data_IF_536515172975
#
_entry.id   IF_536515172975
#
_cell.length_a   1.000
_cell.length_b   1.000
_cell.length_c   1.000
_cell.angle_alpha   90.00
_cell.angle_beta   90.00
_cell.angle_gamma   90.00
#
_symmetry.space_group_name_H-M   'P 1'
#
loop_
_entity.id
_entity.type
_entity.pdbx_description
1 polymer ?
#
# COMPACT_ATOMS: atom_id res chain seq x y z
N UNK A 1 -55.78 -17.67 -8.79
CA UNK A 1 -54.69 -16.95 -9.78
C UNK A 1 -53.70 -17.74 -9.65
N UNK A 2 -52.79 -18.03 -10.63
CA UNK A 2 -51.81 -18.92 -11.30
C UNK A 2 -50.76 -17.64 -11.83
N UNK A 3 -49.60 -17.72 -11.01
CA UNK A 3 -48.71 -16.88 -11.10
C UNK A 3 -47.44 -17.65 -12.01
N UNK A 4 -47.34 -16.63 -12.94
CA UNK A 4 -46.21 -17.79 -13.95
C UNK A 4 -44.82 -16.64 -14.15
N UNK A 5 -43.79 -17.56 -14.29
CA UNK A 5 -42.61 -16.27 -14.78
C UNK A 5 -41.91 -16.77 -15.95
N UNK A 6 -41.96 -15.95 -16.68
CA UNK A 6 -41.04 -16.12 -18.06
C UNK A 6 -40.19 -16.42 -18.03
N UNK A 7 -39.24 -17.84 -18.21
CA UNK A 7 -38.23 -18.10 -18.00
C UNK A 7 -37.04 -17.35 -19.21
N UNK A 8 -37.81 -16.66 -20.40
CA UNK A 8 -36.67 -15.78 -21.07
C UNK A 8 -36.70 -14.87 -20.66
N UNK A 9 -38.11 -14.27 -20.65
CA UNK A 9 -37.44 -12.24 -19.62
C UNK A 9 -37.51 -11.94 -18.21
N UNK A 10 -38.67 -13.26 -18.04
CA UNK A 10 -38.50 -12.91 -15.93
C UNK A 10 -39.22 -12.05 -16.42
N UNK A 11 -40.41 -11.84 -16.64
CA UNK A 11 -41.54 -10.90 -16.60
C UNK A 11 -42.88 -11.95 -15.75
N UNK A 12 -43.73 -11.48 -15.05
CA UNK A 12 -43.83 -12.32 -13.61
C UNK A 12 -45.89 -11.82 -14.55
N UNK A 13 -46.61 -12.72 -14.27
CA UNK A 13 -47.31 -12.78 -15.37
C UNK A 13 -48.69 -13.26 -13.91
N UNK A 14 -50.08 -12.92 -13.68
CA UNK A 14 -50.41 -13.13 -12.42
C UNK A 14 -52.36 -13.09 -13.42
N UNK A 15 -52.71 -14.16 -13.50
CA UNK A 15 -53.97 -14.17 -14.12
C UNK A 15 -54.86 -14.99 -13.29
N UNK A 16 -56.03 -14.15 -13.22
CA UNK A 16 -57.49 -14.79 -13.07
C UNK A 16 -57.97 -16.01 -13.36
N UNK A 17 -58.36 -16.93 -13.26
CA UNK A 17 -58.39 -17.96 -13.66
C UNK A 17 -59.59 -18.50 -14.64
N UNK A 18 -59.98 -18.72 -16.04
CA UNK A 18 -60.22 -18.52 -16.83
C UNK A 18 -59.95 -19.41 -18.11
N UNK A 19 -60.01 -20.14 -18.86
CA UNK A 19 -59.90 -20.80 -20.50
C UNK A 19 -58.74 -21.88 -19.86
N UNK A 20 -58.92 -23.30 -20.29
CA UNK A 20 -57.88 -23.94 -20.92
C UNK A 20 -57.99 -24.49 -22.20
N UNK A 21 -57.22 -24.25 -23.05
CA UNK A 21 -56.98 -24.65 -24.34
C UNK A 21 -56.68 -23.56 -25.51
N UNK A 22 -55.52 -22.91 -25.19
CA UNK A 22 -54.48 -22.08 -26.54
C UNK A 22 -53.50 -21.80 -25.67
N UNK A 23 -52.24 -21.96 -27.05
CA UNK A 23 -51.12 -21.17 -27.02
C UNK A 23 -50.85 -20.46 -25.77
N UNK A 24 -50.28 -20.50 -25.00
CA UNK A 24 -49.79 -19.33 -24.02
C UNK A 24 -48.50 -18.72 -24.68
N UNK A 25 -48.40 -17.49 -25.05
CA UNK A 25 -47.18 -16.80 -25.50
C UNK A 25 -47.38 -15.82 -24.42
N UNK A 26 -46.09 -15.33 -24.13
CA UNK A 26 -46.07 -14.16 -23.17
C UNK A 26 -46.67 -13.05 -23.93
N UNK A 27 -46.87 -12.24 -23.30
CA UNK A 27 -47.63 -10.65 -23.83
C UNK A 27 -46.31 -9.75 -24.13
N UNK A 28 -44.80 -10.22 -23.07
CA UNK A 28 -43.91 -9.12 -23.29
C UNK A 28 -42.74 -9.71 -24.53
N UNK A 29 -42.46 -10.94 -24.37
CA UNK A 29 -41.86 -11.42 -25.75
C UNK A 29 -42.21 -12.46 -26.76
N UNK A 30 -43.75 -12.38 -26.83
CA UNK A 30 -44.25 -13.32 -28.14
C UNK A 30 -44.10 -14.69 -28.02
N UNK A 31 -43.64 -15.53 -26.91
CA UNK A 31 -42.43 -16.29 -27.01
C UNK A 31 -43.97 -17.51 -26.15
N UNK A 32 -43.88 -19.03 -26.79
CA UNK A 32 -45.05 -19.60 -26.14
C UNK A 32 -44.19 -20.53 -24.92
N UNK A 33 -45.28 -20.62 -23.86
CA UNK A 33 -45.30 -21.16 -22.71
C UNK A 33 -45.37 -22.30 -22.42
N UNK A 34 -44.20 -23.24 -22.19
CA UNK A 34 -44.99 -24.81 -21.84
C UNK A 34 -46.27 -24.93 -21.28
N UNK A 35 -46.68 -25.51 -21.84
CA UNK A 35 -47.77 -26.11 -21.53
C UNK A 35 -47.77 -27.27 -20.12
N UNK A 36 -48.45 -26.78 -19.29
CA UNK A 36 -48.20 -27.29 -17.54
C UNK A 36 -48.58 -28.93 -17.84
N UNK A 37 -47.69 -29.64 -17.68
CA UNK A 37 -47.84 -31.43 -17.85
C UNK A 37 -46.60 -31.96 -16.79
N UNK A 38 -45.79 -31.00 -15.96
CA UNK A 38 -44.70 -31.50 -15.22
C UNK A 38 -43.98 -30.49 -14.49
N UNK A 39 -44.99 -30.36 -13.06
CA UNK A 39 -44.54 -29.46 -12.17
C UNK A 39 -43.74 -30.15 -10.98
N UNK A 40 -42.86 -30.25 -10.67
CA UNK A 40 -42.30 -30.90 -9.35
C UNK A 40 -42.45 -30.21 -8.13
N UNK A 41 -43.08 -31.05 -7.21
CA UNK A 41 -43.41 -30.67 -6.07
C UNK A 41 -42.13 -30.03 -5.13
N UNK A 42 -42.61 -28.40 -4.49
CA UNK A 42 -41.25 -28.12 -4.01
C UNK A 42 -41.89 -28.14 -2.14
N UNK A 43 -41.50 -28.78 -1.41
CA UNK A 43 -41.71 -28.58 0.03
C UNK A 43 -42.40 -28.10 0.84
N UNK A 44 -42.83 -27.25 1.42
CA UNK A 44 -43.62 -26.27 1.90
C UNK A 44 -42.78 -25.82 3.32
N UNK A 45 -41.24 -25.64 3.80
CA UNK A 45 -40.12 -25.53 4.25
C UNK A 45 -39.73 -24.23 3.97
N UNK A 46 -40.17 -23.52 2.85
CA UNK A 46 -39.84 -22.29 2.40
C UNK A 46 -40.53 -20.88 2.99
N UNK A 47 -40.92 -21.14 4.24
CA UNK A 47 -42.05 -20.13 4.52
C UNK A 47 -41.69 -19.43 6.22
N UNK A 48 -40.71 -19.57 7.00
CA UNK A 48 -39.87 -19.66 7.97
C UNK A 48 -37.97 -19.26 7.60
N UNK A 49 -37.99 -18.11 7.20
CA UNK A 49 -36.32 -17.75 6.78
C UNK A 49 -36.31 -16.13 6.35
N UNK A 50 -36.71 -15.25 6.98
CA UNK A 50 -36.38 -13.80 6.48
C UNK A 50 -35.47 -13.79 7.13
N UNK A 51 -34.53 -14.30 7.50
CA UNK A 51 -33.11 -13.81 7.59
C UNK A 51 -32.28 -14.37 6.66
N UNK A 52 -31.20 -13.96 5.62
CA UNK A 52 -29.99 -13.95 5.16
C UNK A 52 -30.39 -14.42 3.58
N UNK A 53 -30.87 -13.75 3.02
CA UNK A 53 -30.53 -13.73 1.67
C UNK A 53 -29.69 -14.18 0.95
N UNK A 54 -29.42 -15.50 0.21
CA UNK A 54 -28.46 -15.91 -0.53
C UNK A 54 -28.14 -15.55 -1.64
N UNK A 55 -27.17 -14.76 -1.61
CA UNK A 55 -26.22 -14.53 -3.01
C UNK A 55 -24.55 -15.19 -2.67
N UNK A 56 -24.29 -16.00 -3.63
CA UNK A 56 -23.13 -16.86 -3.55
C UNK A 56 -21.91 -16.16 -4.30
N UNK A 57 -21.04 -15.08 -3.08
CA UNK A 57 -20.25 -14.30 -3.42
C UNK A 57 -19.37 -14.57 -1.67
N UNK A 58 -18.21 -15.26 -1.68
CA UNK A 58 -17.24 -15.85 -0.44
C UNK A 58 -18.13 -14.42 0.63
N UNK A 59 -18.84 -15.00 1.73
CA UNK A 59 -18.75 -14.07 2.60
C UNK A 59 -17.28 -14.12 3.98
N UNK A 60 -16.69 -13.00 3.47
CA UNK A 60 -15.16 -12.65 4.14
C UNK A 60 -16.06 -12.70 5.45
N UNK A 61 -15.67 -13.34 6.74
CA UNK A 61 -16.22 -12.95 8.21
C UNK A 61 -15.57 -11.21 8.23
N UNK A 62 -16.36 -10.62 8.23
CA UNK A 62 -16.37 -9.33 8.46
C UNK A 62 -16.44 -8.68 9.91
N UNK A 63 -15.17 -8.11 10.71
CA UNK A 63 -15.18 -7.47 11.88
C UNK A 63 -16.59 -6.63 12.49
N UNK A 64 -16.52 -7.20 13.64
CA UNK A 64 -18.12 -6.73 14.72
C UNK A 64 -17.82 -5.02 14.72
N UNK A 65 -16.66 -4.18 14.25
CA UNK A 65 -16.68 -2.59 14.10
C UNK A 65 -17.16 -2.28 12.40
N UNK A 66 -16.88 -2.66 11.59
CA UNK A 66 -17.52 -3.27 10.41
C UNK A 66 -19.15 -3.33 9.78
N UNK A 67 -19.41 -4.85 10.77
CA UNK A 67 -20.84 -5.19 10.88
C UNK A 67 -21.75 -4.37 11.96
N UNK A 68 -20.91 -3.27 12.44
CA UNK A 68 -22.03 -2.31 13.64
C UNK A 68 -21.93 -1.05 12.17
N UNK A 69 -20.98 -0.19 12.11
CA UNK A 69 -20.79 0.92 10.64
C UNK A 69 -22.17 0.29 9.74
N UNK A 70 -22.19 -0.63 9.24
CA UNK A 70 -22.99 -0.85 7.95
C UNK A 70 -24.29 -1.11 8.69
N UNK A 71 -24.44 -1.44 9.98
CA UNK A 71 -26.06 -1.50 10.55
C UNK A 71 -26.28 -0.08 10.82
N UNK A 72 -25.89 0.91 10.83
CA UNK A 72 -25.92 2.53 11.45
C UNK A 72 -27.00 3.44 10.74
N UNK A 73 -28.49 3.68 11.78
CA UNK A 73 -29.39 4.45 10.79
C UNK A 73 -29.09 5.05 9.94
N UNK A 74 -27.63 5.78 9.92
CA UNK A 74 -27.13 6.64 8.37
C UNK A 74 -27.31 5.93 7.43
N UNK A 75 -27.04 4.92 7.42
CA UNK A 75 -26.97 4.37 5.66
C UNK A 75 -28.03 3.45 5.55
N UNK A 76 -29.03 3.50 6.12
CA UNK A 76 -30.35 2.72 6.06
C UNK A 76 -31.15 2.82 4.52
N UNK A 77 -30.59 3.55 3.59
CA UNK A 77 -31.09 4.25 2.39
C UNK A 77 -30.18 3.63 1.41
N UNK A 78 -29.18 2.71 1.66
CA UNK A 78 -28.21 2.05 1.15
C UNK A 78 -28.87 0.48 0.74
N UNK A 79 -28.47 0.08 -0.25
CA UNK A 79 -28.86 -1.75 -0.39
C UNK A 79 -27.84 -2.36 0.64
N UNK A 80 -27.71 -3.50 1.30
CA UNK A 80 -26.87 -4.01 2.22
C UNK A 80 -25.31 -4.40 1.53
N UNK A 81 -24.81 -4.74 -0.25
CA UNK A 81 -23.51 -4.92 -0.48
C UNK A 81 -22.84 -3.49 0.19
N UNK A 82 -23.81 -2.04 -0.70
CA UNK A 82 -23.51 -0.53 -0.61
C UNK A 82 -22.81 -0.67 1.25
N UNK A 83 -24.15 -0.95 1.86
CA UNK A 83 -23.57 -0.41 3.52
C UNK A 83 -22.09 -1.04 3.91
N UNK A 84 -21.71 -2.33 3.09
CA UNK A 84 -20.80 -2.87 3.58
C UNK A 84 -19.19 -2.34 3.06
N UNK A 85 -19.56 -2.07 1.71
CA UNK A 85 -18.32 -1.03 0.94
C UNK A 85 -18.43 0.36 1.99
N UNK A 86 -19.12 0.82 2.52
CA UNK A 86 -19.18 2.30 2.84
C UNK A 86 -18.24 1.72 4.18
N UNK A 87 -18.96 1.32 5.06
CA UNK A 87 -18.79 0.98 6.32
C UNK A 87 -16.91 0.42 6.27
N UNK A 88 -16.07 -0.62 5.33
CA UNK A 88 -14.99 -0.70 4.75
C UNK A 88 -13.92 0.76 4.67
N UNK A 89 -14.84 1.43 4.19
CA UNK A 89 -13.96 2.97 3.11
C UNK A 89 -14.31 3.57 4.48
N UNK A 90 -15.09 3.79 5.31
CA UNK A 90 -15.18 4.83 6.28
C UNK A 90 -14.06 4.42 7.56
N UNK A 91 -14.30 3.05 7.91
CA UNK A 91 -12.93 2.24 8.27
C UNK A 91 -11.56 2.85 8.46
N UNK A 92 -11.62 2.47 7.08
CA UNK A 92 -10.27 2.74 6.19
C UNK A 92 -9.87 4.27 6.53
N UNK A 93 -10.52 5.46 5.74
CA UNK A 93 -10.08 6.33 6.04
C UNK A 93 -9.97 6.78 7.29
N UNK A 94 -11.11 6.71 8.01
CA UNK A 94 -10.76 6.98 9.40
C UNK A 94 -9.38 6.78 10.42
N UNK A 95 -8.89 5.36 9.71
CA UNK A 95 -7.74 4.90 10.76
C UNK A 95 -6.52 6.11 10.08
N UNK A 96 -6.61 5.88 8.61
CA UNK A 96 -5.78 6.89 8.13
C UNK A 96 -5.45 8.63 8.43
N UNK A 97 -7.04 9.18 9.21
CA UNK A 97 -6.95 10.57 9.65
C UNK A 97 -6.42 10.24 11.15
N UNK A 98 -6.88 9.27 12.02
CA UNK A 98 -6.03 9.04 13.37
C UNK A 98 -4.64 8.55 13.38
N UNK A 99 -4.07 8.23 12.50
CA UNK A 99 -2.32 8.16 12.51
C UNK A 99 -1.87 9.29 12.35
N UNK A 100 -1.69 10.19 12.70
CA UNK A 100 -1.34 11.69 13.00
C UNK A 100 -0.03 10.91 14.42
N UNK A 101 -0.44 9.92 14.67
CA UNK A 101 0.87 9.38 15.90
C UNK A 101 1.76 9.11 14.91
N UNK A 102 1.43 8.36 14.45
CA UNK A 102 2.57 7.41 13.30
C UNK A 102 3.76 8.21 13.00
N UNK A 103 3.16 9.33 11.87
CA UNK A 103 3.98 10.45 11.31
C UNK A 103 5.21 10.72 12.37
N UNK A 104 4.05 11.22 13.78
CA UNK A 104 5.26 12.03 14.92
C UNK A 104 6.44 10.91 15.04
N UNK A 105 5.86 9.63 15.79
CA UNK A 105 7.09 8.71 15.78
C UNK A 105 7.60 8.24 14.97
N UNK A 106 7.19 8.42 13.55
CA UNK A 106 8.18 7.72 12.42
C UNK A 106 9.68 9.19 12.65
N UNK A 107 9.26 10.20 13.04
CA UNK A 107 10.27 11.20 12.94
C UNK A 107 10.98 11.09 14.10
N UNK A 108 10.29 10.78 15.25
CA UNK A 108 11.07 10.69 16.62
C UNK A 108 11.86 9.34 16.48
N UNK A 109 11.56 8.68 15.51
CA UNK A 109 12.51 6.43 15.80
C UNK A 109 13.39 7.08 14.29
N UNK A 110 13.00 7.78 13.51
CA UNK A 110 14.17 8.12 12.45
C UNK A 110 15.71 8.49 13.40
N UNK A 111 15.92 9.06 14.17
CA UNK A 111 16.85 9.00 14.92
C UNK A 111 17.92 8.10 15.69
N UNK A 112 16.87 7.07 15.66
CA UNK A 112 17.49 5.84 16.54
C UNK A 112 17.82 4.94 15.70
N UNK A 113 16.87 5.25 14.29
CA UNK A 113 17.23 4.05 13.03
C UNK A 113 18.69 4.69 12.37
N UNK A 114 18.78 6.00 12.66
CA UNK A 114 19.85 6.42 12.04
C UNK A 114 21.35 5.92 13.09
N UNK A 115 21.02 5.98 14.59
CA UNK A 115 22.10 5.52 15.79
C UNK A 115 22.36 4.23 14.99
N UNK A 116 21.60 3.44 14.80
CA UNK A 116 21.51 2.26 14.86
C UNK A 116 22.20 1.42 13.50
N UNK A 117 21.91 1.97 12.56
CA UNK A 117 22.47 2.37 10.92
C UNK A 117 23.89 2.74 11.03
N UNK A 118 24.58 3.63 11.97
CA UNK A 118 25.53 3.98 12.20
C UNK A 118 26.55 3.26 13.05
N UNK A 119 26.28 2.48 13.88
CA UNK A 119 26.79 1.49 14.64
C UNK A 119 26.70 -0.11 13.37
N UNK A 120 25.81 -0.19 12.94
CA UNK A 120 25.69 -1.50 11.49
C UNK A 120 26.95 -0.53 10.64
N UNK A 121 27.06 0.13 10.14
CA UNK A 121 27.30 0.36 9.12
C UNK A 121 29.31 0.43 9.46
N UNK A 122 29.02 1.18 10.59
CA UNK A 122 30.78 1.02 11.14
C UNK A 122 31.37 -0.80 11.79
N UNK A 123 30.42 -1.22 12.26
CA UNK A 123 30.58 -3.01 12.52
C UNK A 123 30.56 -3.83 11.08
N UNK A 124 29.95 -3.44 10.09
CA UNK A 124 29.98 -3.70 9.46
C UNK A 124 31.52 -3.98 8.19
N UNK A 125 32.29 -2.62 8.63
CA UNK A 125 33.57 -2.05 8.41
C UNK A 125 34.50 -3.08 8.64
N UNK A 126 33.72 -2.85 10.22
CA UNK A 126 34.98 -3.27 10.98
C UNK A 126 35.62 -5.17 10.83
N UNK A 127 34.06 -5.88 10.51
CA UNK A 127 34.02 -6.74 10.25
C UNK A 127 34.64 -7.60 9.11
N UNK A 128 34.29 -6.72 8.01
CA UNK A 128 35.00 -6.70 6.56
C UNK A 128 36.42 -6.60 6.66
N UNK A 129 36.93 -5.55 7.48
CA UNK A 129 38.28 -5.22 7.64
C UNK A 129 39.51 -6.67 8.44
N UNK A 130 38.59 -6.59 9.31
CA UNK A 130 38.91 -8.04 9.65
C UNK A 130 39.49 -9.25 9.50
N UNK A 131 37.89 -9.29 8.67
CA UNK A 131 38.31 -10.70 7.50
C UNK A 131 39.06 -10.48 6.39
N UNK A 132 38.86 -9.09 5.78
CA UNK A 132 39.85 -8.97 4.64
C UNK A 132 41.61 -9.18 4.96
N UNK A 133 41.52 -8.67 6.26
CA UNK A 133 43.24 -8.66 6.85
C UNK A 133 43.45 -9.93 7.14
N UNK A 134 42.46 -11.04 7.48
CA UNK A 134 43.08 -12.88 8.05
C UNK A 134 43.27 -13.19 6.74
N UNK A 135 42.37 -12.97 5.78
CA UNK A 135 42.62 -13.14 4.20
C UNK A 135 43.67 -13.10 3.55
N UNK A 136 44.09 -11.77 4.13
CA UNK A 136 45.31 -11.03 3.17
C UNK A 136 46.65 -11.60 3.73
N UNK A 137 46.66 -12.02 5.01
CA UNK A 137 47.54 -12.56 5.88
C UNK A 137 48.08 -13.97 5.15
N UNK A 138 46.89 -14.67 4.89
CA UNK A 138 46.97 -16.07 5.04
C UNK A 138 47.02 -16.17 3.02
N UNK A 139 46.84 -15.58 2.45
CA UNK A 139 47.01 -15.64 0.97
C UNK A 139 48.23 -14.62 0.58
N UNK A 140 49.26 -13.89 1.61
CA UNK A 140 50.12 -12.86 1.20
C UNK A 140 49.91 -11.89 -0.17
N UNK A 141 48.93 -11.19 -0.06
CA UNK A 141 47.93 -10.29 -0.85
C UNK A 141 47.16 -9.34 -0.34
N UNK A 142 47.56 -8.20 -0.68
CA UNK A 142 47.10 -6.53 0.10
C UNK A 142 45.06 -6.61 -0.45
N UNK A 143 44.75 -7.72 0.42
CA UNK A 143 43.36 -7.41 0.04
C UNK A 143 42.65 -6.33 0.58
N UNK A 144 42.97 -5.39 1.70
CA UNK A 144 42.35 -4.61 1.89
C UNK A 144 41.64 -3.59 1.06
N UNK A 145 42.56 -3.63 0.14
CA UNK A 145 42.05 -2.30 -0.83
C UNK A 145 40.38 -3.08 -1.82
N UNK A 146 39.74 -4.33 -1.27
CA UNK A 146 38.42 -4.41 -1.53
C UNK A 146 37.71 -3.87 -0.76
N UNK A 147 37.65 -3.06 0.47
CA UNK A 147 37.18 -2.05 0.88
C UNK A 147 36.33 -1.41 0.04
N UNK A 148 37.12 -0.46 -0.67
CA UNK A 148 36.61 0.39 -1.88
C UNK A 148 35.17 -0.05 -2.41
N UNK A 149 35.03 -1.56 -3.04
CA UNK A 149 33.86 -1.96 -3.27
C UNK A 149 32.56 -1.60 -2.09
N UNK A 150 33.13 -1.53 -1.43
CA UNK A 150 31.69 -1.29 -0.06
C UNK A 150 30.77 -0.10 -0.39
N UNK A 151 31.19 0.93 -1.51
CA UNK A 151 30.16 1.89 -1.60
C UNK A 151 28.96 1.42 -2.76
N UNK A 152 29.66 0.66 -3.34
CA UNK A 152 28.85 0.06 -4.32
C UNK A 152 27.60 -0.51 -3.87
N UNK A 153 27.68 -1.30 -2.69
CA UNK A 153 26.82 -1.79 -1.85
C UNK A 153 25.79 -0.84 -1.73
N UNK A 154 25.38 0.97 -1.76
CA UNK A 154 24.65 1.65 -1.93
C UNK A 154 24.00 0.83 -3.22
N UNK A 155 24.14 0.84 -3.90
CA UNK A 155 23.69 0.94 -5.59
C UNK A 155 22.98 -0.18 -5.47
N UNK A 156 22.89 -1.59 -4.54
CA UNK A 156 22.19 -2.44 -4.02
C UNK A 156 20.94 -2.27 -2.96
N UNK A 157 21.02 -0.85 -2.20
CA UNK A 157 20.05 -0.17 -1.56
C UNK A 157 19.29 0.36 -2.33
N UNK A 158 19.94 1.13 -3.04
CA UNK A 158 18.92 1.36 -4.33
C UNK A 158 18.22 0.59 -4.96
N UNK A 159 18.68 -0.68 -5.62
CA UNK A 159 17.68 -1.70 -6.04
C UNK A 159 16.38 -2.32 -4.95
N UNK A 160 17.10 -2.09 -3.59
CA UNK A 160 16.53 -2.73 -2.84
C UNK A 160 15.06 -2.02 -2.36
N UNK A 161 15.29 -1.15 -2.21
CA UNK A 161 14.33 -0.01 -1.90
C UNK A 161 12.87 0.73 -3.25
N UNK A 162 14.13 0.54 -4.22
CA UNK A 162 13.29 0.78 -5.48
C UNK A 162 12.29 -0.46 -5.62
N UNK A 163 12.63 -1.81 -4.84
CA UNK A 163 11.79 -3.26 -5.19
C UNK A 163 10.71 -2.55 -3.93
N UNK A 164 11.07 -2.15 -2.56
CA UNK A 164 9.67 -1.77 -2.19
C UNK A 164 8.83 -1.06 -2.43
N UNK A 165 9.03 0.17 -3.06
CA UNK A 165 7.93 0.64 -3.83
C UNK A 165 7.20 0.49 -5.50
N UNK A 166 7.31 -1.00 -4.92
CA UNK A 166 6.36 -1.88 -6.08
C UNK A 166 4.93 -1.24 -6.15
N UNK A 167 4.25 -0.99 -6.67
CA UNK A 167 2.60 -1.04 -6.74
C UNK A 167 1.87 -2.35 -5.99
N UNK A 168 1.01 -1.12 -4.87
CA UNK A 168 0.75 -2.38 -4.44
C UNK A 168 -1.04 -2.67 -4.44
N UNK A 169 -1.41 -3.64 -4.64
CA UNK A 169 -2.47 -4.08 -4.73
C UNK A 169 -3.75 -3.45 -3.54
N UNK A 170 -5.17 -3.06 -3.99
CA UNK A 170 -6.32 -2.45 -3.21
C UNK A 170 -6.41 -4.05 -2.65
N UNK A 171 -5.97 -4.60 -1.68
CA UNK A 171 -6.69 -5.49 -0.93
C UNK A 171 -7.72 -5.48 0.13
N UNK A 172 -8.43 -6.31 0.93
CA UNK A 172 -8.76 -6.32 1.94
C UNK A 172 -7.36 -6.31 3.30
N UNK A 173 -8.07 -5.63 4.63
CA UNK A 173 -7.61 -5.73 5.65
C UNK A 173 -7.66 -6.91 6.29
N UNK A 174 -7.22 -7.58 7.53
CA UNK A 174 -7.52 -8.92 7.80
C UNK A 174 -6.82 -8.33 9.01
N UNK A 175 -8.27 -8.47 10.46
CA UNK A 175 -7.30 -8.68 11.93
C UNK A 175 -7.96 -9.51 12.30
N UNK A 176 -7.47 -10.81 13.00
CA UNK A 176 -7.78 -11.66 13.73
C UNK A 176 -8.69 -12.60 12.96
N UNK A 177 -8.17 -12.79 11.65
CA UNK A 177 -9.10 -14.06 10.30
C UNK A 177 -10.26 -12.92 9.76
N UNK A 178 -10.56 -11.60 10.16
CA UNK A 178 -11.47 -11.38 10.30
C UNK A 178 -11.08 -9.56 9.50
N UNK A 179 -12.07 -9.56 7.88
CA UNK A 179 -12.30 -7.84 7.48
C UNK A 179 -12.35 -7.11 8.24
N UNK A 180 -11.37 -5.70 8.27
CA UNK A 180 -11.43 -4.85 8.92
C UNK A 180 -11.61 -3.51 8.98
N UNK A 181 -11.21 -3.73 7.72
CA UNK A 181 -10.95 -2.15 6.66
C UNK A 181 -10.31 -2.90 5.15
N UNK A 182 -9.76 -1.94 4.23
CA UNK A 182 -9.08 -1.77 3.16
C UNK A 182 -7.98 -1.14 3.33
N UNK A 183 -6.80 -2.29 2.16
CA UNK A 183 -5.23 -1.17 2.35
C UNK A 183 -5.36 -0.35 1.06
N UNK A 184 -5.56 0.52 0.93
CA UNK A 184 -5.64 1.23 -0.28
C UNK A 184 -4.00 1.61 -1.25
N UNK A 185 -4.01 0.50 -1.42
CA UNK A 185 -2.72 0.61 -2.39
C UNK A 185 -1.55 1.18 -2.14
N UNK A 186 -1.05 1.91 -2.68
CA UNK A 186 0.19 3.08 -2.27
C UNK A 186 -0.04 4.23 -1.32
N UNK A 187 -0.95 4.42 -1.53
CA UNK A 187 -1.90 5.40 -0.34
C UNK A 187 -1.83 4.89 1.44
N UNK A 188 -1.37 3.64 1.44
CA UNK A 188 -1.83 2.71 3.13
C UNK A 188 0.04 2.87 2.90
N UNK A 189 0.91 2.60 2.03
CA UNK A 189 2.14 3.03 2.34
C UNK A 189 2.95 4.37 2.77
N UNK A 190 1.63 5.23 2.61
CA UNK A 190 2.41 6.89 3.26
C UNK A 190 2.26 6.91 4.79
N UNK A 191 1.42 6.05 4.86
CA UNK A 191 1.18 5.69 7.17
C UNK A 191 1.77 4.82 7.56
N UNK A 192 2.68 3.81 6.88
CA UNK A 192 3.63 3.24 7.21
C UNK A 192 4.86 3.95 7.58
N UNK A 193 4.77 3.77 9.13
CA UNK A 193 6.36 3.92 9.66
C UNK A 193 7.30 3.41 9.42
N UNK A 194 7.61 2.53 8.42
CA UNK A 194 8.71 2.33 7.70
C UNK A 194 9.50 2.83 6.88
N UNK A 195 8.81 3.49 6.02
CA UNK A 195 9.62 4.57 4.94
C UNK A 195 10.96 5.56 6.29
N UNK A 196 10.62 6.07 7.12
CA UNK A 196 11.10 6.56 7.84
C UNK A 196 12.52 6.43 8.05
N UNK A 197 11.72 5.48 9.09
CA UNK A 197 12.82 4.35 9.66
C UNK A 197 14.05 3.80 8.81
N UNK A 198 13.67 2.98 7.49
CA UNK A 198 14.16 2.47 6.47
C UNK A 198 15.71 3.45 6.23
N UNK A 199 14.77 5.09 5.62
CA UNK A 199 15.45 5.89 5.11
C UNK A 199 16.65 6.87 6.36
N UNK A 200 16.48 6.68 7.80
CA UNK A 200 16.62 6.56 8.73
C UNK A 200 18.25 5.56 8.65
N UNK A 201 17.78 4.55 8.78
CA UNK A 201 18.74 3.11 9.12
C UNK A 201 20.02 3.54 7.74
N UNK A 202 19.45 3.85 6.92
CA UNK A 202 20.22 4.19 5.63
C UNK A 202 21.58 5.37 5.40
N UNK A 203 20.53 6.57 6.03
CA UNK A 203 21.64 7.82 6.43
C UNK A 203 22.72 6.94 7.67
N UNK A 204 22.57 6.35 8.31
CA UNK A 204 23.37 5.64 9.05
C UNK A 204 24.02 4.96 8.85
N UNK A 205 23.78 3.97 7.67
CA UNK A 205 24.73 3.15 7.35
C UNK A 205 25.86 4.10 6.96
N UNK A 206 25.26 4.94 5.76
CA UNK A 206 26.44 5.48 4.72
C UNK A 206 27.30 6.42 5.84
N UNK A 207 26.96 6.69 7.07
CA UNK A 207 27.98 7.67 7.76
C UNK A 207 29.00 7.12 8.38
N UNK A 208 28.28 5.89 9.15
CA UNK A 208 29.56 4.90 9.51
C UNK A 208 30.36 3.92 8.65
N UNK A 209 29.18 3.62 7.21
CA UNK A 209 30.41 3.11 6.10
C UNK A 209 31.74 4.02 5.79
N UNK A 210 31.34 5.09 5.68
CA UNK A 210 32.64 6.15 4.90
C UNK A 210 33.65 6.44 6.42
N UNK A 211 33.29 6.26 7.57
CA UNK A 211 33.98 6.44 8.93
C UNK A 211 35.02 5.69 8.89
N UNK A 212 34.40 4.38 8.93
CA UNK A 212 34.82 3.07 8.84
C UNK A 212 36.00 2.51 7.73
N UNK A 213 35.53 3.23 6.36
CA UNK A 213 36.27 3.04 5.22
C UNK A 213 37.22 4.14 5.48
N UNK A 214 37.43 5.54 5.79
CA UNK A 214 38.43 5.75 6.25
C UNK A 214 39.54 5.81 7.30
N UNK A 215 39.07 5.12 8.37
CA UNK A 215 39.81 4.33 9.34
C UNK A 215 40.52 3.00 8.87
N UNK A 216 39.62 2.28 8.20
CA UNK A 216 40.80 1.09 7.77
C UNK A 216 40.93 0.65 6.54
N UNK A 217 41.00 1.76 5.62
CA UNK A 217 41.89 1.72 4.72
C UNK A 217 43.38 2.07 4.35
N UNK A 218 44.16 1.71 3.95
CA UNK A 218 45.53 1.94 3.22
C UNK A 218 45.37 3.87 3.13
N UNK A 219 46.17 4.27 3.69
CA UNK A 219 46.32 5.75 2.95
C UNK A 219 44.94 6.36 3.67
N UNK A 220 44.02 6.14 4.08
CA UNK A 220 43.23 6.87 4.51
C UNK A 220 42.47 7.26 3.45
N UNK A 221 42.00 6.45 2.41
CA UNK A 221 41.61 6.51 0.70
C UNK A 221 42.41 7.06 0.16
N UNK A 222 43.55 7.77 0.60
CA UNK A 222 44.53 8.49 0.18
C UNK A 222 44.34 10.27 0.41
N UNK A 223 44.36 10.06 1.56
CA UNK A 223 43.88 11.59 2.28
C UNK A 223 44.98 11.96 3.14
N UNK A 224 45.72 12.67 3.66
CA UNK A 224 46.82 13.19 4.23
C UNK A 224 46.35 13.51 5.12
N UNK A 225 45.18 12.38 6.23
CA UNK A 225 45.23 12.82 7.52
C UNK A 225 46.04 11.98 8.49
N UNK A 226 45.43 12.17 10.10
CA UNK A 226 46.47 11.52 11.21
C UNK A 226 45.77 10.45 11.44
N UNK A 227 44.23 10.22 10.46
CA UNK A 227 44.05 8.88 10.73
C UNK A 227 43.02 8.66 12.06
N UNK A 228 42.50 9.76 13.05
CA UNK A 228 41.79 9.82 13.91
C UNK A 228 40.53 9.77 13.47
N UNK A 229 39.80 8.98 14.47
CA UNK A 229 38.27 8.89 14.41
C UNK A 229 37.23 10.10 14.24
N UNK A 230 37.76 11.03 15.28
CA UNK A 230 37.03 12.35 15.27
C UNK A 230 37.18 13.32 13.53
N UNK A 231 38.68 12.76 13.37
CA UNK A 231 38.77 13.61 12.12
C UNK A 231 38.49 12.99 11.09
N UNK A 232 38.06 11.66 10.67
CA UNK A 232 37.18 11.13 9.79
C UNK A 232 35.79 10.92 10.10
N UNK A 233 35.19 11.40 11.28
CA UNK A 233 33.35 11.76 11.36
C UNK A 233 33.43 13.02 11.05
N UNK A 234 34.20 13.95 11.31
CA UNK A 234 34.22 15.64 10.65
C UNK A 234 34.47 15.61 9.35
N UNK A 235 35.08 14.64 8.66
CA UNK A 235 35.49 14.50 7.33
C UNK A 235 33.95 13.98 6.43
N UNK A 236 33.33 13.23 7.30
CA UNK A 236 32.06 12.80 6.71
C UNK A 236 31.06 13.36 6.72
N UNK A 237 31.22 14.16 7.87
CA UNK A 237 30.34 14.88 8.47
C UNK A 237 29.79 16.46 7.42
N UNK A 238 31.40 16.96 6.55
CA UNK A 238 31.45 17.83 5.70
C UNK A 238 31.22 17.45 4.62
N UNK A 239 31.17 15.99 3.79
CA UNK A 239 30.89 15.35 2.83
C UNK A 239 29.54 15.36 2.56
N UNK A 240 28.70 15.10 3.95
CA UNK A 240 27.59 14.77 3.79
C UNK A 240 26.91 15.75 3.94
N UNK A 241 27.23 17.35 4.52
CA UNK A 241 26.81 18.70 4.32
C UNK A 241 26.97 19.39 2.99
N UNK A 242 28.21 19.06 2.08
CA UNK A 242 28.86 19.32 1.01
C UNK A 242 27.83 18.76 -0.24
N UNK A 243 26.92 16.96 -0.07
CA UNK A 243 26.15 17.26 -0.46
C UNK A 243 24.86 17.63 0.07
N UNK A 244 23.87 17.43 0.88
CA UNK A 244 22.99 17.77 0.97
C UNK A 244 22.62 19.49 0.67
N UNK A 245 23.28 20.08 1.15
CA UNK A 245 23.35 21.70 1.04
C UNK A 245 24.87 22.69 0.12
N UNK A 246 25.04 21.73 -0.24
CA UNK A 246 26.11 21.72 -1.68
C UNK A 246 26.36 23.84 -2.01
N UNK A 247 25.28 24.10 -2.69
CA UNK A 247 25.26 25.35 -2.54
C UNK A 247 25.65 26.33 -2.03
N UNK A 248 24.81 26.12 -0.77
CA UNK A 248 24.90 26.82 0.22
C UNK A 248 26.51 26.75 1.43
N UNK A 249 27.03 25.49 1.52
CA UNK A 249 28.47 25.47 1.47
C UNK A 249 29.43 25.87 0.95
N UNK A 250 29.24 25.48 -0.07
CA UNK A 250 30.31 26.11 -1.22
C UNK A 250 30.26 27.91 -0.64
N UNK A 251 28.87 28.68 -1.23
CA UNK A 251 28.51 29.99 -1.01
C UNK A 251 28.90 30.76 0.15
N UNK A 252 28.73 30.12 1.06
CA UNK A 252 29.59 30.36 2.51
C UNK A 252 30.85 30.30 3.46
N UNK A 253 31.89 29.41 2.32
CA UNK A 253 32.78 28.73 2.70
C UNK A 253 33.16 28.16 3.98
N UNK A 254 31.76 27.35 4.48
CA UNK A 254 31.50 26.51 5.13
C UNK A 254 32.03 25.22 5.29
N UNK A 255 33.21 24.92 6.13
CA UNK A 255 33.69 23.71 6.65
C UNK A 255 33.70 23.06 8.00
N UNK A 256 33.71 22.09 7.86
CA UNK A 256 33.34 20.93 8.95
C UNK A 256 34.98 20.92 9.42
N UNK A 257 35.89 21.22 10.03
CA UNK A 257 37.28 20.93 9.71
C UNK A 257 38.53 21.62 8.54
N UNK A 258 39.03 20.72 8.38
CA UNK A 258 40.42 20.80 7.43
C UNK A 258 39.60 20.64 6.03
N UNK A 259 39.99 21.06 4.96
CA UNK A 259 39.75 20.72 3.48
C UNK A 259 40.34 19.55 3.09
N UNK A 260 39.95 18.55 2.90
CA UNK A 260 40.56 17.50 2.48
C UNK A 260 41.25 17.83 0.64
N UNK A 261 42.30 17.48 0.55
CA UNK A 261 43.04 17.69 -0.51
C UNK A 261 42.91 16.05 -1.16
N UNK A 262 42.21 16.49 -1.89
CA UNK A 262 41.83 14.90 -2.53
C UNK A 262 42.70 14.57 -3.78
N UNK A 263 43.29 13.31 -3.88
CA UNK A 263 43.55 12.36 -4.89
C UNK A 263 42.27 11.94 -6.40
N UNK A 264 42.36 11.21 -7.56
CA UNK A 264 41.66 11.24 -8.25
C UNK A 264 40.50 9.86 -7.38
N UNK A 265 40.70 9.06 -6.98
CA UNK A 265 41.00 8.06 -5.79
C UNK A 265 39.85 8.21 -4.71
N UNK A 266 40.43 9.39 -3.69
CA UNK A 266 39.44 9.61 -2.83
C UNK A 266 38.24 10.77 -3.44
N UNK A 267 38.49 11.51 -4.30
CA UNK A 267 37.56 12.04 -4.52
C UNK A 267 36.23 11.32 -5.55
N UNK A 268 37.09 9.88 -6.12
CA UNK A 268 35.68 9.45 -6.60
C UNK A 268 34.87 8.53 -5.73
N UNK A 269 35.48 8.07 -4.45
CA UNK A 269 35.12 7.54 -3.32
C UNK A 269 34.16 8.52 -2.27
N UNK A 270 34.59 10.19 -2.36
CA UNK A 270 33.76 11.12 -1.85
C UNK A 270 32.23 11.27 -2.16
N UNK A 271 32.41 11.23 -3.51
CA UNK A 271 31.47 11.43 -4.56
C UNK A 271 30.30 10.39 -4.44
N UNK A 272 30.72 9.36 -4.39
CA UNK A 272 30.06 8.01 -4.20
C UNK A 272 28.85 7.97 -3.38
N UNK A 273 29.66 8.48 -1.67
CA UNK A 273 29.04 9.04 -0.32
C UNK A 273 27.56 10.01 -0.70
N UNK A 274 28.63 10.97 -1.08
CA UNK A 274 27.84 12.57 -1.81
C UNK A 274 26.14 12.18 -2.12
N UNK A 275 26.66 11.25 -2.88
CA UNK A 275 25.30 10.71 -4.42
C UNK A 275 24.38 10.21 -3.32
N UNK A 276 25.01 9.41 -2.18
CA UNK A 276 24.08 8.94 -1.04
C UNK A 276 23.64 9.56 -0.44
N UNK A 277 23.85 10.33 0.37
CA UNK A 277 23.58 11.68 1.07
C UNK A 277 22.51 12.59 0.05
N UNK A 278 22.83 12.90 -1.17
CA UNK A 278 22.08 13.61 -1.67
C UNK A 278 20.54 12.87 -2.39
N UNK A 279 20.85 11.50 -2.66
CA UNK A 279 19.52 10.69 -2.74
C UNK A 279 18.76 10.57 -1.75
N UNK A 280 19.41 10.48 -0.44
CA UNK A 280 18.98 10.17 1.21
C UNK A 280 18.19 11.66 1.26
N UNK A 281 18.73 13.14 0.86
CA UNK A 281 17.73 14.07 1.18
C UNK A 281 16.83 14.53 -0.04
N UNK A 282 16.64 14.00 -1.32
CA UNK A 282 15.99 14.26 -2.32
C UNK A 282 14.47 13.14 -1.85
N UNK A 283 14.95 11.64 -1.88
CA UNK A 283 13.67 11.42 -1.00
C UNK A 283 13.27 11.57 0.35
N UNK A 284 13.94 12.12 1.19
CA UNK A 284 13.24 12.55 2.59
C UNK A 284 12.50 13.48 2.07
N UNK A 285 12.83 14.62 1.55
CA UNK A 285 11.84 15.97 0.75
C UNK A 285 10.89 15.23 -0.13
N UNK A 286 10.76 14.43 -0.72
CA UNK A 286 9.86 13.47 -1.68
C UNK A 286 8.78 12.90 -0.53
N UNK A 287 9.10 12.54 0.14
CA UNK A 287 8.38 11.78 1.35
C UNK A 287 7.41 12.26 2.38
N UNK A 288 8.28 13.55 2.58
CA UNK A 288 7.36 14.47 3.32
C UNK A 288 6.93 15.54 2.67
N UNK A 289 7.36 15.83 1.20
CA UNK A 289 5.67 16.20 0.02
C UNK A 289 5.00 15.77 -0.14
N UNK A 290 5.29 14.49 0.09
CA UNK A 290 3.97 13.06 -0.47
C UNK A 290 2.90 13.17 1.25
N UNK A 291 4.19 12.97 2.57
CA UNK A 291 2.75 13.26 3.59
C UNK A 291 2.50 14.70 3.22
N UNK A 292 2.60 15.95 3.14
CA UNK A 292 2.34 17.10 3.10
C UNK A 292 0.93 16.94 2.18
N UNK A 293 0.83 16.58 1.00
CA UNK A 293 -0.34 16.19 0.17
C UNK A 293 -1.26 15.37 0.64
N UNK A 294 -0.52 14.21 1.32
CA UNK A 294 -1.53 13.73 2.10
C UNK A 294 -2.70 14.73 2.83
N UNK A 295 -1.82 15.29 3.93
CA UNK A 295 -2.80 16.15 4.74
C UNK A 295 -3.55 16.82 3.77
N UNK A 296 -3.35 17.44 2.80
CA UNK A 296 -4.85 18.38 2.12
C UNK A 296 -5.83 17.50 1.50
N UNK A 297 -5.27 15.68 1.74
CA UNK A 297 -6.08 14.91 1.10
C UNK A 297 -7.06 15.39 2.13
N UNK A 298 -7.03 14.93 3.48
CA UNK A 298 -7.88 14.83 4.77
C UNK A 298 -8.15 16.38 4.92
N UNK A 299 -8.05 17.59 4.49
CA UNK A 299 -8.91 18.89 4.69
C UNK A 299 -9.90 18.43 4.55
N UNK A 300 -10.81 18.57 5.14
CA UNK A 300 -11.68 18.93 5.30
C UNK A 300 -12.77 17.68 5.20
N UNK A 301 -12.07 16.60 5.97
CA UNK A 301 -12.58 15.19 6.11
C UNK A 301 -13.64 15.66 7.40
N UNK A 302 -14.82 14.95 6.68
CA UNK A 302 -15.80 15.46 7.89
C UNK A 302 -15.30 14.58 9.09
N UNK A 303 -16.05 15.36 10.27
CA UNK A 303 -16.18 15.15 11.66
C UNK A 303 -16.93 13.73 11.87
N UNK A 304 -17.88 13.80 11.25
CA UNK A 304 -18.89 12.54 11.53
C UNK A 304 -18.84 12.05 9.84
N UNK A 305 -17.75 10.98 9.50
CA UNK A 305 -17.79 10.59 8.48
C UNK A 305 -18.85 9.12 8.17
N UNK A 306 -20.12 9.25 9.66
CA UNK A 306 -20.86 8.12 8.94
C UNK A 306 -22.20 8.77 8.62
N UNK A 307 -22.09 10.39 8.18
CA UNK A 307 -23.02 10.80 7.37
C UNK A 307 -22.69 10.91 6.25
N UNK A 308 -23.55 9.46 5.11
CA UNK A 308 -23.27 9.08 3.42
C UNK A 308 -22.86 10.64 2.81
N UNK A 309 -23.87 11.90 2.63
CA UNK A 309 -23.84 12.90 1.46
C UNK A 309 -22.41 13.45 1.97
N UNK A 310 -22.02 13.78 3.24
CA UNK A 310 -20.88 14.21 3.77
C UNK A 310 -19.41 13.88 3.30
N UNK A 311 -19.39 12.24 3.49
CA UNK A 311 -19.13 11.50 2.57
C UNK A 311 -18.46 11.51 1.25
N UNK A 312 -19.57 11.00 0.57
CA UNK A 312 -19.15 11.23 -0.29
C UNK A 312 -19.20 12.82 -1.70
N UNK A 313 -19.47 13.30 -0.76
CA UNK A 313 -19.13 15.16 -1.21
C UNK A 313 -17.63 15.45 -0.80
N UNK A 314 -17.69 14.93 0.24
CA UNK A 314 -15.86 15.17 0.57
C UNK A 314 -14.77 14.37 -0.67
N UNK A 315 -15.22 12.98 -1.17
CA UNK A 315 -14.60 12.36 -1.80
C UNK A 315 -14.74 13.04 -3.17
N UNK A 316 -15.81 13.49 -3.75
CA UNK A 316 -16.06 14.27 -5.09
C UNK A 316 -15.18 15.40 -5.26
N UNK A 317 -14.90 16.09 -3.87
CA UNK A 317 -14.31 17.68 -3.77
C UNK A 317 -12.60 17.23 -3.68
N UNK A 318 -12.25 15.74 -3.15
CA UNK A 318 -11.23 15.61 -3.49
C UNK A 318 -10.40 14.88 -4.56
N UNK A 319 -11.45 14.05 -4.84
CA UNK A 319 -10.84 12.95 -6.43
C UNK A 319 -11.48 13.58 -7.77
N UNK A 320 -11.95 15.10 -7.31
CA UNK A 320 -12.33 15.71 -8.32
C UNK A 320 -11.45 16.32 -9.05
N UNK A 321 -11.13 16.88 -10.34
CA UNK A 321 -10.52 17.40 -10.96
C UNK A 321 -9.36 18.52 -10.63
N UNK A 322 -10.04 19.82 -9.55
CA UNK A 322 -9.50 20.42 -8.90
C UNK A 322 -8.19 20.47 -8.24
N UNK A 323 -7.45 18.77 -7.92
CA UNK A 323 -6.58 19.12 -6.85
C UNK A 323 -5.80 18.17 -7.83
N UNK A 324 -5.79 17.71 -9.13
CA UNK A 324 -4.49 17.52 -9.97
C UNK A 324 -3.54 16.66 -9.18
N UNK A 325 -4.16 15.40 -9.01
CA UNK A 325 -3.35 13.82 -7.78
C UNK A 325 -2.03 13.80 -8.73
N UNK A 326 -0.92 13.63 -8.12
CA UNK A 326 -0.01 13.10 -9.00
C UNK A 326 -0.49 11.73 -10.04
N UNK A 327 0.27 11.13 -10.98
CA UNK A 327 -0.23 10.03 -11.44
C UNK A 327 -0.08 8.79 -10.76
N UNK A 328 1.37 9.15 -9.86
CA UNK A 328 1.55 7.75 -9.11
C UNK A 328 0.56 7.50 -7.87
N UNK A 329 -1.40 8.08 -7.73
CA UNK A 329 -1.97 7.63 -7.47
C UNK A 329 -3.21 7.51 -8.20
N UNK A 330 -3.26 6.95 -9.04
CA UNK A 330 -3.96 7.06 -10.23
C UNK A 330 -5.42 6.11 -9.61
N UNK A 331 -4.97 4.47 -9.62
CA UNK A 331 -5.74 3.56 -9.33
C UNK A 331 -6.64 3.67 -8.08
N UNK A 332 -5.72 4.66 -7.10
CA UNK A 332 -6.39 4.59 -5.86
C UNK A 332 -7.17 5.40 -5.45
N UNK A 333 -6.99 6.85 -6.57
CA UNK A 333 -7.96 7.87 -6.87
C UNK A 333 -9.38 7.47 -7.75
N UNK A 334 -8.92 6.55 -8.40
CA UNK A 334 -9.97 6.01 -9.80
C UNK A 334 -10.69 5.25 -8.69
N UNK A 335 -10.13 4.52 -8.01
CA UNK A 335 -11.34 3.50 -7.33
C UNK A 335 -11.89 3.93 -6.03
N UNK A 336 -11.51 5.19 -5.34
CA UNK A 336 -12.05 5.61 -4.52
C UNK A 336 -13.52 6.32 -5.13
N UNK A 337 -13.17 6.94 -6.62
CA UNK A 337 -14.13 7.42 -7.43
C UNK A 337 -15.60 6.51 -7.48
N UNK A 338 -14.73 5.26 -8.03
CA UNK A 338 -16.01 4.17 -8.62
C UNK A 338 -16.84 3.33 -6.68
N UNK A 339 -16.11 4.06 -6.21
CA UNK A 339 -16.79 3.26 -5.09
C UNK A 339 -17.68 4.13 -4.75
N UNK A 340 -17.14 6.03 -4.75
CA UNK A 340 -18.05 6.74 -4.92
C UNK A 340 -19.52 6.95 -5.70
N UNK A 341 -19.21 6.66 -7.09
CA UNK A 341 -20.34 6.24 -7.88
C UNK A 341 -21.32 5.11 -7.48
N UNK A 342 -20.71 4.07 -6.98
CA UNK A 342 -21.46 2.90 -6.71
C UNK A 342 -21.90 2.69 -5.22
N UNK A 343 -21.92 3.69 -4.55
CA UNK A 343 -22.92 4.08 -2.75
C UNK A 343 -23.69 5.01 -3.90
N UNK A 344 -23.29 5.95 -4.43
CA UNK A 344 -24.98 6.68 -5.37
C UNK A 344 -25.68 6.06 -6.44
N UNK A 345 -25.64 4.97 -6.17
CA UNK A 345 -25.97 3.82 -7.26
C UNK A 345 -25.91 4.02 -8.74
N UNK A 346 -24.87 4.51 -8.93
CA UNK A 346 -24.79 4.44 -10.20
C UNK A 346 -23.85 3.26 -10.63
N UNK A 347 -24.55 2.32 -10.87
CA UNK A 347 -23.98 1.14 -11.26
C UNK A 347 -23.68 1.06 -12.51
N UNK A 348 -24.16 1.40 -13.70
CA UNK A 348 -23.96 1.54 -15.22
C UNK A 348 -22.34 2.12 -14.79
N UNK A 349 -22.35 3.18 -14.76
CA UNK A 349 -21.41 4.05 -14.81
C UNK A 349 -20.01 3.68 -13.82
N UNK A 350 -20.01 2.54 -13.21
CA UNK A 350 -18.75 1.67 -12.26
C UNK A 350 -18.80 0.57 -13.16
N UNK A 351 -19.59 0.05 -13.74
CA UNK A 351 -19.05 -0.96 -14.74
C UNK A 351 -18.26 -0.68 -16.26
N UNK A 352 -18.85 0.31 -16.63
CA UNK A 352 -18.56 1.36 -17.57
C UNK A 352 -16.89 1.45 -17.86
N UNK A 353 -16.33 1.89 -16.45
CA UNK A 353 -15.39 2.32 -16.10
C UNK A 353 -14.52 1.39 -15.65
N UNK A 354 -14.90 0.21 -15.40
CA UNK A 354 -14.29 -0.95 -14.39
C UNK A 354 -13.55 -1.95 -15.90
N UNK A 355 -14.39 -1.42 -16.93
CA UNK A 355 -14.24 -2.06 -18.16
C UNK A 355 -13.28 -1.53 -19.31
N UNK A 356 -13.28 -0.11 -19.10
CA UNK A 356 -11.93 1.40 -19.67
C UNK A 356 -10.54 1.06 -18.59
N UNK A 357 -10.66 0.52 -17.43
CA UNK A 357 -9.50 0.02 -16.77
C UNK A 357 -9.37 -1.30 -16.06
N UNK A 358 -9.13 -2.16 -17.00
CA UNK A 358 -8.97 -3.25 -17.01
C UNK A 358 -8.05 -3.63 -15.58
N UNK A 359 -6.63 -3.05 -15.78
CA UNK A 359 -5.45 -3.07 -15.46
C UNK A 359 -5.44 -2.15 -13.61
N UNK A 360 -6.58 -2.04 -13.69
CA UNK A 360 -6.42 -1.05 -12.24
C UNK A 360 -6.24 -2.24 -10.76
N UNK A 361 -5.19 -2.42 -10.28
CA UNK A 361 -5.01 -2.63 -9.29
C UNK A 361 -5.08 -2.91 -7.98
N UNK A 362 -6.62 -3.96 -8.01
CA UNK A 362 -7.63 -3.93 -7.02
C UNK A 362 -7.79 -5.70 -6.98
N UNK A 363 -7.54 -6.19 -6.34
CA UNK A 363 -7.83 -7.33 -5.84
C UNK A 363 -9.26 -8.14 -5.93
N UNK A 364 -9.34 -9.26 -6.53
CA UNK A 364 -10.15 -10.05 -6.73
C UNK A 364 -11.72 -10.63 -5.64
N UNK A 365 -11.29 -10.19 -4.30
CA UNK A 365 -11.26 -10.20 -3.42
C UNK A 365 -12.81 -9.01 -3.15
N UNK A 366 -11.54 -7.82 -3.22
CA UNK A 366 -12.34 -6.27 -3.35
C UNK A 366 -12.93 -5.96 -4.14
N UNK A 367 -12.79 -6.52 -5.36
CA UNK A 367 -13.81 -6.85 -6.66
C UNK A 367 -15.33 -7.17 -6.22
N UNK A 368 -15.33 -7.95 -6.08
CA UNK A 368 -16.06 -9.04 -5.42
C UNK A 368 -17.34 -8.90 -4.41
N UNK A 369 -16.94 -7.53 -3.56
CA UNK A 369 -17.97 -6.92 -3.35
C UNK A 369 -18.23 -6.01 -3.20
N UNK A 370 -18.11 -5.66 -4.84
CA UNK A 370 -19.18 -4.76 -5.78
C UNK A 370 -20.08 -5.34 -6.38
N UNK A 371 -21.26 -5.81 -5.70
CA UNK A 371 -22.36 -6.32 -6.01
C UNK A 371 -23.34 -5.42 -6.57
N UNK A 372 -24.64 -5.78 -7.78
CA UNK A 372 -25.26 -5.25 -8.15
C UNK A 372 -26.66 -6.13 -7.61
N UNK A 373 -28.15 -5.49 -7.88
CA UNK A 373 -29.21 -5.77 -7.34
C UNK A 373 -29.46 -7.00 -7.60
N UNK A 374 -28.75 -8.06 -8.57
CA UNK A 374 -29.29 -9.29 -9.28
C UNK A 374 -27.84 -10.07 -9.11
N UNK A 375 -27.49 -9.76 -8.09
CA UNK A 375 -25.93 -10.66 -7.33
C UNK A 375 -24.55 -10.66 -8.50
N UNK A 376 -24.65 -9.75 -9.50
CA UNK A 376 -23.83 -10.27 -10.44
C UNK A 376 -21.97 -8.31 -9.71
N UNK A 377 -21.76 -9.25 -10.18
CA UNK A 377 -20.08 -8.31 -9.59
C UNK A 377 -20.04 -7.05 -10.89
N UNK A 378 -20.37 -5.50 -10.24
CA UNK A 378 -20.15 -4.65 -11.05
C UNK A 378 -19.04 -4.42 -11.54
N UNK A 379 -17.77 -4.79 -10.12
CA UNK A 379 -16.85 -4.00 -10.39
C UNK A 379 -15.96 -5.09 -11.52
N UNK A 380 -15.52 -5.74 -12.07
CA UNK A 380 -14.70 -6.20 -13.34
C UNK A 380 -13.63 -5.60 -13.72
N UNK A 381 -12.63 -6.35 -13.39
CA UNK A 381 -11.44 -6.31 -14.07
C UNK A 381 -10.31 -7.87 -15.04
N UNK A 382 -10.00 -7.54 -15.86
CA UNK A 382 -9.08 -8.64 -16.82
C UNK A 382 -9.04 -9.43 -15.24
N UNK A 383 -9.32 -10.97 -15.20
CA UNK A 383 -8.97 -11.49 -14.67
C UNK A 383 -7.35 -11.59 -14.64
N UNK A 384 -6.30 -11.33 -13.64
CA UNK A 384 -4.80 -11.57 -13.45
C UNK A 384 -4.86 -13.19 -13.34
N UNK A 385 -3.27 -13.28 -14.06
CA UNK A 385 -3.38 -14.48 -13.49
C UNK A 385 -3.18 -15.41 -12.00
N UNK A 386 -4.05 -16.27 -11.66
CA UNK A 386 -4.10 -16.87 -10.17
C UNK A 386 -2.77 -16.89 -9.87
N UNK A 387 -2.40 -15.91 -9.21
CA UNK A 387 -0.98 -15.76 -8.05
C UNK A 387 -1.38 -17.15 -7.38
N UNK A 388 -0.57 -18.29 -7.43
CA UNK A 388 -0.91 -19.47 -6.22
C UNK A 388 -0.61 -18.76 -4.74
N UNK A 389 -2.00 -19.15 -4.04
CA UNK A 389 -2.14 -18.40 -2.37
C UNK A 389 -0.86 -18.11 -1.79
N UNK A 390 -0.04 -17.45 -1.38
CA UNK A 390 0.63 -17.77 -0.78
C UNK A 390 0.41 -17.79 0.67
N UNK A 391 0.25 -19.37 1.44
CA UNK A 391 -0.64 -19.76 2.51
C UNK A 391 0.46 -19.10 3.71
N UNK A 392 -0.05 -18.39 3.91
CA UNK A 392 1.08 -17.62 5.46
C UNK A 392 0.87 -18.57 6.27
N UNK A 393 1.09 -19.58 6.70
CA UNK A 393 0.98 -20.27 7.92
C UNK A 393 1.54 -19.78 8.63
N UNK A 394 1.35 -18.78 9.58
CA UNK A 394 1.91 -18.39 11.33
C UNK A 394 1.81 -19.92 12.02
N UNK A 395 2.49 -21.05 11.64
CA UNK A 395 2.49 -21.94 12.61
C UNK A 395 3.35 -21.44 14.05
N UNK A 396 1.65 -21.08 15.15
CA UNK A 396 2.55 -21.24 16.18
C UNK A 396 3.09 -22.76 16.60
N UNK A 397 4.69 -22.50 17.05
CA UNK A 397 5.53 -23.75 17.44
C UNK A 397 4.69 -24.08 18.74
N UNK A 398 3.57 -24.50 18.87
CA UNK A 398 4.20 -25.05 20.37
C UNK A 398 4.80 -26.31 20.87
N UNK A 399 5.83 -25.64 21.73
CA UNK A 399 6.55 -26.37 22.07
C UNK A 399 6.05 -26.81 23.61
N UNK A 400 5.52 -28.22 23.26
CA UNK A 400 5.54 -29.52 24.01
C UNK A 400 5.57 -30.48 23.58
N UNK A 401 6.16 -32.08 24.32
CA UNK A 401 6.52 -33.25 23.99
C UNK A 401 7.50 -33.59 23.25
N UNK A 402 8.94 -33.68 23.78
CA UNK A 402 9.28 -34.85 23.44
C UNK A 402 11.08 -35.13 24.20
N UNK A 403 11.29 -35.60 25.07
CA UNK A 403 12.58 -36.72 25.44
C UNK A 403 13.59 -35.63 25.49
#
# INVERSE_FOLDING_TARGET
MTTRVCTVCGVVETREGGGLGGDLCCPACGRSLPTASAAPDFPAAARSGLTTGAAAGHRLPLSPSIIELSKSHRVTGMAPPQRIVFALLVRTLQSYRSDRFMVVFGFVMMPFFAGAGFLGGLFAMTAAHVLLAALSRWADIELEYALYAIPLFILLFAHWHKSLEREREIVFHFEGGQVDGLELGRLHEIFETSEPSTLGLFLGICFGAQIGLLQFTPDHAGLPILGGFAESALLTLNNACHGIFLDTFELYNLDWGKKPEHNYWSATIFYVFRLAFDAFALLYVYGAYRRYRLRLLFQGFPNDPRRVDEFLDWIEARCGDKHRWPRHYFDEFLFLTLAKEYLRGNLALVRQVSLQFPNLTVSDDVRSAFVGPKGDVIFRGMGAPKRPATVTTKGKVDRDSLD
#
